data_IF_856214404519
#
_entry.id   IF_856214404519
#
_cell.length_a   1.000
_cell.length_b   1.000
_cell.length_c   1.000
_cell.angle_alpha   90.00
_cell.angle_beta   90.00
_cell.angle_gamma   90.00
#
_symmetry.space_group_name_H-M   'P 1'
#
loop_
_entity.id
_entity.type
_entity.pdbx_description
1 polymer ?
#
# COMPACT_ATOMS: atom_id res chain seq x y z
N UNK A 1 -9.96 -11.36 -9.78
CA UNK A 1 -10.66 -12.30 -9.03
C UNK A 1 -9.53 -13.68 -9.29
N UNK A 2 -9.14 -14.28 -10.15
CA UNK A 2 -8.56 -15.95 -9.94
C UNK A 2 -6.84 -15.37 -9.25
N UNK A 3 -6.01 -14.20 -10.18
CA UNK A 3 -5.09 -13.69 -10.09
C UNK A 3 -4.98 -13.11 -7.91
N UNK A 4 -5.63 -12.23 -7.64
CA UNK A 4 -5.96 -11.75 -6.20
C UNK A 4 -6.03 -12.79 -5.23
N UNK A 5 -6.90 -13.74 -5.53
CA UNK A 5 -6.72 -14.93 -4.61
C UNK A 5 -5.77 -15.52 -4.39
N UNK A 6 -4.76 -15.87 -4.96
CA UNK A 6 -3.21 -16.21 -4.45
C UNK A 6 -2.69 -15.34 -3.61
N UNK A 7 -2.79 -14.20 -3.45
CA UNK A 7 -1.77 -13.22 -2.93
C UNK A 7 -2.81 -12.89 -1.23
N UNK A 8 -3.81 -13.56 -0.73
CA UNK A 8 -4.96 -12.63 -0.07
C UNK A 8 -4.99 -13.99 0.84
N UNK A 9 -4.69 -13.86 2.18
CA UNK A 9 -4.26 -14.74 2.75
C UNK A 9 -5.22 -14.44 4.57
N UNK A 10 -5.89 -15.14 5.14
CA UNK A 10 -7.17 -14.62 6.39
C UNK A 10 -6.56 -16.26 7.25
N UNK A 11 -5.92 -15.25 8.69
CA UNK A 11 -5.75 -16.55 9.74
C UNK A 11 -4.06 -16.95 9.49
N UNK A 12 -3.44 -16.74 8.86
CA UNK A 12 -2.23 -16.97 7.69
C UNK A 12 -1.32 -15.91 6.99
N UNK A 13 0.41 -16.02 7.79
CA UNK A 13 1.11 -14.82 6.95
C UNK A 13 1.89 -15.48 6.02
N UNK A 14 1.76 -14.72 5.32
CA UNK A 14 2.93 -14.99 3.52
C UNK A 14 4.40 -14.79 4.64
N UNK A 15 4.97 -15.73 3.76
CA UNK A 15 6.82 -15.47 4.26
C UNK A 15 7.00 -15.01 3.03
N UNK A 16 7.96 -13.71 3.31
CA UNK A 16 9.07 -12.78 2.14
C UNK A 16 10.34 -12.69 2.33
N UNK A 17 10.51 -12.35 1.78
CA UNK A 17 12.14 -11.95 2.35
C UNK A 17 12.18 -10.60 2.41
N UNK A 18 13.38 -9.65 2.83
CA UNK A 18 13.91 -8.51 3.31
C UNK A 18 13.50 -7.23 2.17
N UNK A 19 13.56 -7.59 0.75
CA UNK A 19 12.58 -7.09 -0.74
C UNK A 19 11.50 -7.21 -0.86
N UNK A 20 10.69 -7.72 0.31
CA UNK A 20 8.94 -8.08 -0.06
C UNK A 20 8.69 -8.95 -1.04
N UNK A 21 9.41 -9.74 -1.78
CA UNK A 21 9.02 -10.89 -2.15
C UNK A 21 8.29 -11.92 -1.72
N UNK A 22 7.69 -12.53 -2.05
CA UNK A 22 6.56 -13.72 -1.70
C UNK A 22 7.85 -14.83 -1.85
N UNK A 23 7.76 -15.45 -0.48
CA UNK A 23 8.79 -17.22 -0.66
C UNK A 23 8.23 -18.27 -1.19
N UNK A 24 8.26 -19.19 -2.47
CA UNK A 24 7.18 -20.71 -1.78
C UNK A 24 7.61 -21.53 -0.55
N UNK A 25 7.60 -22.71 -0.43
CA UNK A 25 8.07 -23.43 0.41
C UNK A 25 9.38 -23.75 0.31
N UNK A 26 10.16 -23.69 -0.62
CA UNK A 26 11.56 -23.99 -0.81
C UNK A 26 12.29 -22.86 -0.29
N UNK A 27 12.00 -21.40 0.12
CA UNK A 27 12.35 -20.12 0.23
C UNK A 27 12.95 -19.88 -1.10
N UNK A 28 12.40 -19.75 -1.98
CA UNK A 28 12.86 -18.58 -3.79
C UNK A 28 11.73 -18.05 -3.69
N UNK A 29 12.17 -17.18 -4.54
CA UNK A 29 11.41 -15.99 -5.07
C UNK A 29 10.16 -16.22 -5.45
N UNK A 30 8.73 -15.96 -5.38
CA UNK A 30 7.68 -15.95 -6.58
C UNK A 30 7.73 -14.62 -7.36
N UNK A 31 8.29 -15.08 -8.56
CA UNK A 31 8.37 -13.89 -9.43
C UNK A 31 6.76 -13.59 -10.72
N UNK A 32 5.71 -13.77 -10.30
CA UNK A 32 4.59 -13.69 -10.43
C UNK A 32 4.08 -15.20 -11.00
N UNK A 33 3.40 -15.24 -12.27
CA UNK A 33 2.93 -16.51 -12.78
C UNK A 33 1.31 -17.12 -12.26
N UNK A 34 0.93 -18.07 -13.07
CA UNK A 34 -0.46 -18.19 -12.72
C UNK A 34 -0.66 -19.15 -11.88
N UNK A 35 -1.59 -19.27 -10.57
CA UNK A 35 -1.69 -20.47 -9.23
C UNK A 35 -0.25 -20.17 -8.53
N UNK A 36 0.82 -19.24 -8.20
CA UNK A 36 1.67 -19.34 -7.42
C UNK A 36 1.52 -20.20 -6.09
N UNK A 37 2.49 -20.73 -5.54
CA UNK A 37 2.45 -21.46 -4.39
C UNK A 37 3.36 -20.36 -3.52
N UNK A 38 2.41 -20.12 -2.14
CA UNK A 38 3.31 -19.05 -1.72
C UNK A 38 3.52 -19.86 -0.11
N UNK A 39 4.70 -19.49 0.10
CA UNK A 39 4.70 -20.30 1.80
C UNK A 39 4.22 -19.39 2.82
N UNK A 40 3.09 -20.00 4.06
CA UNK A 40 2.34 -19.23 4.92
C UNK A 40 2.96 -19.89 6.60
N UNK A 41 2.84 -19.05 7.49
CA UNK A 41 2.62 -19.57 8.96
C UNK A 41 1.23 -18.99 9.45
N UNK A 42 1.14 -19.85 10.66
CA UNK A 42 -0.22 -19.75 11.29
C UNK A 42 -0.34 -18.06 11.60
N UNK A 43 -1.27 -17.32 11.65
CA UNK A 43 -1.42 -16.00 12.15
C UNK A 43 -3.00 -15.76 12.08
N UNK A 44 -3.59 -16.78 13.67
CA UNK A 44 -4.87 -16.30 13.55
C UNK A 44 -5.29 -15.15 14.05
N UNK A 45 -6.66 -14.66 12.89
CA UNK A 45 -7.28 -13.78 13.26
C UNK A 45 -6.71 -12.75 12.32
N UNK A 46 -5.62 -12.58 11.92
CA UNK A 46 -4.78 -11.55 11.08
C UNK A 46 -5.26 -11.56 9.47
N UNK A 47 -5.07 -10.95 8.94
CA UNK A 47 -5.28 -10.55 7.28
C UNK A 47 -3.80 -9.81 6.77
N UNK A 48 -3.65 -10.57 5.32
CA UNK A 48 -2.41 -10.02 4.82
C UNK A 48 -3.32 -9.85 3.34
N UNK A 49 -2.90 -8.83 3.12
CA UNK A 49 -2.97 -8.76 1.61
C UNK A 49 -1.76 -7.75 0.57
N UNK A 50 -1.67 -7.80 -0.73
CA UNK A 50 -0.87 -7.43 -1.40
C UNK A 50 -0.68 -5.82 -1.99
N UNK A 51 0.30 -4.75 -1.26
CA UNK A 51 0.50 -3.40 -0.94
C UNK A 51 1.31 -3.13 -2.86
N UNK A 52 2.02 -3.65 -3.11
CA UNK A 52 2.90 -3.09 -4.48
C UNK A 52 2.80 -4.09 -5.75
N UNK A 53 3.26 -3.66 -6.96
CA UNK A 53 3.27 -4.68 -7.67
C UNK A 53 4.66 -3.94 -8.51
N UNK A 54 5.33 -5.07 -8.93
CA UNK A 54 6.65 -4.85 -9.67
C UNK A 54 6.41 -5.04 -11.64
N UNK A 55 6.09 -4.47 -12.42
CA UNK A 55 6.23 -4.64 -13.86
C UNK A 55 7.32 -4.74 -14.26
N UNK A 56 7.22 -5.19 -15.48
CA UNK A 56 8.65 -5.82 -16.54
C UNK A 56 7.76 -6.26 -17.99
N UNK A 57 8.46 -5.61 -19.10
CA UNK A 57 8.03 -5.83 -20.58
C UNK A 57 6.84 -4.50 -21.06
N UNK A 58 5.30 -5.19 -21.69
CA UNK A 58 4.74 -4.40 -22.40
C UNK A 58 3.48 -5.38 -23.09
N UNK A 59 2.35 -5.06 -22.76
CA UNK A 59 1.56 -5.52 -24.22
C UNK A 59 1.55 -5.72 -25.12
N UNK A 60 0.73 -6.73 -26.02
CA UNK A 60 0.85 -6.44 -27.55
C UNK A 60 0.39 -5.42 -27.75
N UNK A 61 0.60 -4.71 -29.03
CA UNK A 61 0.20 -3.61 -29.66
C UNK A 61 -1.72 -3.76 -29.76
N UNK A 62 -2.45 -3.07 -29.39
CA UNK A 62 -4.29 -3.21 -29.62
C UNK A 62 -4.64 -3.34 -30.60
N UNK A 63 -5.53 -4.92 -31.00
CA UNK A 63 -6.35 -5.09 -31.74
C UNK A 63 -7.41 -5.43 -32.09
N UNK A 64 -8.43 -5.14 -30.79
CA UNK A 64 -9.40 -5.63 -30.60
C UNK A 64 -9.60 -7.10 -29.53
N UNK A 65 -10.99 -6.95 -28.96
CA UNK A 65 -10.90 -8.26 -27.98
C UNK A 65 -10.88 -9.55 -28.33
N UNK A 66 -11.34 -9.57 -29.75
CA UNK A 66 -11.37 -10.98 -30.50
C UNK A 66 -9.88 -11.36 -31.09
N UNK A 67 -9.07 -10.25 -30.73
CA UNK A 67 -7.30 -11.03 -30.99
C UNK A 67 -6.76 -10.35 -30.22
N UNK A 68 -7.22 -10.62 -28.23
CA UNK A 68 -6.40 -10.70 -27.18
C UNK A 68 -5.32 -11.60 -27.24
N UNK A 69 -4.28 -11.24 -27.55
CA UNK A 69 -3.11 -12.28 -27.19
C UNK A 69 -2.92 -12.58 -25.84
N UNK A 70 -3.41 -12.13 -25.02
CA UNK A 70 -3.18 -12.54 -23.52
C UNK A 70 -1.91 -12.10 -22.82
N UNK A 71 -1.15 -11.08 -23.47
CA UNK A 71 -0.19 -10.48 -23.25
C UNK A 71 1.35 -11.31 -22.78
N UNK A 72 1.74 -11.74 -23.38
CA UNK A 72 2.96 -13.28 -22.75
C UNK A 72 4.07 -12.11 -22.30
N UNK A 73 4.16 -10.97 -23.30
CA UNK A 73 5.57 -10.28 -22.76
C UNK A 73 5.00 -9.56 -21.57
N UNK A 74 4.08 -9.70 -20.93
CA UNK A 74 3.85 -8.26 -19.66
C UNK A 74 3.88 -9.09 -18.80
N UNK A 75 4.67 -8.93 -17.83
CA UNK A 75 5.04 -9.47 -16.56
C UNK A 75 4.53 -8.67 -15.31
N UNK A 76 3.73 -8.88 -14.17
CA UNK A 76 3.58 -8.59 -12.84
C UNK A 76 4.48 -9.65 -12.03
N UNK A 77 4.93 -9.13 -10.71
CA UNK A 77 5.68 -9.56 -9.97
C UNK A 77 4.60 -8.77 -8.63
N UNK A 78 3.82 -9.83 -8.34
CA UNK A 78 3.18 -9.20 -6.72
C UNK A 78 4.13 -9.01 -5.29
N UNK A 79 3.95 -8.00 -4.92
CA UNK A 79 5.01 -7.62 -3.31
C UNK A 79 4.52 -7.15 -2.36
N UNK A 80 5.14 -7.10 -1.33
CA UNK A 80 4.74 -6.00 0.12
C UNK A 80 3.85 -6.36 0.65
N UNK A 81 3.29 -8.07 1.01
CA UNK A 81 2.05 -8.12 2.18
C UNK A 81 2.05 -7.34 3.11
N UNK A 82 0.75 -6.85 3.45
CA UNK A 82 0.33 -5.43 3.75
C UNK A 82 -0.77 -5.54 4.79
N UNK A 83 -1.26 -4.89 6.26
CA UNK A 83 -2.58 -4.85 6.50
C UNK A 83 -3.29 -3.93 6.33
N UNK A 84 -3.30 -3.08 5.21
CA UNK A 84 -4.05 -1.50 4.45
C UNK A 84 -5.44 -2.28 4.48
N UNK A 85 -6.70 -1.86 5.67
CA UNK A 85 -7.40 -1.92 5.69
C UNK A 85 -8.33 -0.80 4.64
N UNK A 86 -8.05 0.09 4.14
CA UNK A 86 -8.57 0.97 3.32
C UNK A 86 -8.63 -0.41 2.22
N UNK A 87 -8.00 -0.48 1.40
CA UNK A 87 -7.60 -1.68 0.26
C UNK A 87 -7.93 -2.88 0.33
N UNK A 88 -8.13 -3.28 1.97
CA UNK A 88 -9.00 -4.18 2.24
C UNK A 88 -10.70 -3.87 2.15
N UNK A 89 -11.14 -3.12 2.47
CA UNK A 89 -12.39 -2.54 2.24
C UNK A 89 -12.90 -2.37 0.57
N UNK A 90 -12.00 -2.06 0.06
CA UNK A 90 -12.44 -1.88 -1.56
C UNK A 90 -12.10 -3.46 -2.27
N UNK A 91 -11.55 -3.94 -1.65
CA UNK A 91 -10.82 -5.54 -2.14
C UNK A 91 -11.85 -6.48 -2.45
N UNK A 92 -12.83 -6.23 -0.47
CA UNK A 92 -14.10 -6.98 -0.12
C UNK A 92 -15.30 -6.70 -1.03
N UNK A 93 -15.46 -5.51 -1.41
CA UNK A 93 -16.37 -5.22 -2.18
C UNK A 93 -16.03 -5.28 -3.62
N UNK A 94 -14.89 -5.36 -4.44
CA UNK A 94 -14.83 -6.52 -5.57
C UNK A 94 -15.10 -7.55 -5.57
N UNK A 95 -14.95 -8.47 -4.44
CA UNK A 95 -15.21 -10.09 -4.19
C UNK A 95 -16.91 -10.15 -4.33
N UNK A 96 -17.54 -8.78 -3.02
CA UNK A 96 -19.06 -8.99 -3.01
C UNK A 96 -19.37 -8.84 -4.58
N UNK A 97 -18.92 -8.02 -5.63
CA UNK A 97 -20.07 -7.51 -6.48
C UNK A 97 -19.82 -8.57 -7.48
N UNK A 98 -18.42 -9.13 -7.40
CA UNK A 98 -17.92 -10.14 -8.26
C UNK A 98 -19.21 -11.27 -8.23
N UNK A 99 -18.99 -12.12 -7.01
CA UNK A 99 -19.59 -13.04 -6.57
C UNK A 99 -20.96 -13.01 -6.76
N UNK A 100 -22.00 -11.50 -6.14
CA UNK A 100 -23.40 -11.32 -6.49
C UNK A 100 -23.33 -11.16 -7.90
N UNK A 101 -22.77 -10.56 -8.91
CA UNK A 101 -22.66 -10.89 -10.00
C UNK A 101 -22.75 -12.07 -10.89
N UNK A 102 -21.64 -13.44 -10.62
CA UNK A 102 -21.92 -14.27 -11.07
C UNK A 102 -23.33 -15.23 -10.68
N UNK A 103 -24.22 -14.78 -9.51
CA UNK A 103 -25.22 -15.22 -9.09
C UNK A 103 -26.07 -14.82 -10.19
N UNK A 104 -26.12 -13.77 -10.56
CA UNK A 104 -27.16 -13.02 -11.20
C UNK A 104 -27.20 -13.44 -12.84
N UNK A 105 -26.30 -13.95 -13.02
CA UNK A 105 -26.04 -14.28 -14.33
C UNK A 105 -26.00 -15.86 -14.44
N UNK A 106 -25.56 -16.74 -13.63
CA UNK A 106 -25.86 -18.21 -13.73
C UNK A 106 -27.02 -18.63 -12.55
N UNK A 107 -27.75 -17.62 -12.00
CA UNK A 107 -28.56 -18.50 -11.27
C UNK A 107 -27.99 -19.17 -9.88
N UNK A 108 -27.00 -18.88 -9.75
CA UNK A 108 -26.45 -19.42 -8.64
C UNK A 108 -24.93 -19.07 -8.61
N UNK A 109 -23.78 -18.78 -7.31
CA UNK A 109 -22.37 -18.57 -6.77
C UNK A 109 -21.91 -19.99 -8.47
N UNK A 110 -21.06 -19.56 -8.97
CA UNK A 110 -20.02 -20.34 -9.80
C UNK A 110 -18.77 -20.74 -8.83
N UNK A 111 -18.22 -21.64 -9.08
CA UNK A 111 -16.72 -22.18 -8.26
C UNK A 111 -16.23 -20.68 -7.83
N UNK A 112 -15.52 -19.75 -8.52
CA UNK A 112 -14.94 -18.65 -8.00
C UNK A 112 -16.01 -18.03 -7.37
N UNK A 113 -17.35 -17.47 -7.76
CA UNK A 113 -17.84 -16.91 -7.04
C UNK A 113 -18.51 -17.08 -5.43
N UNK A 114 -18.06 -18.68 -5.36
CA UNK A 114 -17.89 -19.06 -4.25
C UNK A 114 -17.06 -18.83 -3.24
N UNK A 115 -15.64 -19.27 -3.55
CA UNK A 115 -14.54 -18.36 -3.24
C UNK A 115 -14.43 -17.27 -3.03
N UNK A 116 -15.05 -16.19 -3.97
CA UNK A 116 -14.74 -14.88 -3.84
C UNK A 116 -15.81 -14.51 -2.48
N UNK A 117 -16.83 -14.64 -2.79
CA UNK A 117 -17.72 -14.50 -1.37
C UNK A 117 -17.81 -14.79 0.32
N UNK A 118 -16.62 -16.26 0.53
CA UNK A 118 -16.87 -17.13 1.62
C UNK A 118 -15.08 -15.87 2.08
N UNK A 119 -14.01 -15.92 1.44
CA UNK A 119 -12.95 -14.71 1.66
C UNK A 119 -13.45 -13.61 1.69
N UNK A 120 -14.32 -12.93 1.08
CA UNK A 120 -14.94 -11.44 1.58
C UNK A 120 -15.42 -11.67 3.39
N UNK A 121 -16.41 -12.66 3.37
CA UNK A 121 -16.78 -13.08 4.76
C UNK A 121 -15.61 -13.32 5.52
N UNK A 122 -13.93 -14.11 5.46
CA UNK A 122 -13.40 -14.23 6.57
C UNK A 122 -12.62 -12.73 6.76
N UNK A 123 -12.18 -12.05 5.42
CA UNK A 123 -11.73 -10.97 5.77
C UNK A 123 -12.72 -9.79 6.53
N UNK A 124 -14.18 -9.82 6.17
CA UNK A 124 -15.05 -8.91 7.31
C UNK A 124 -14.82 -9.45 8.85
N UNK A 125 -14.82 -10.67 8.71
CA UNK A 125 -14.47 -11.12 10.37
C UNK A 125 -13.12 -10.74 11.06
N UNK A 126 -12.27 -10.95 10.10
CA UNK A 126 -10.73 -10.99 10.48
C UNK A 126 -10.33 -8.92 10.66
N UNK A 127 -11.07 -8.55 9.70
CA UNK A 127 -11.29 -7.07 10.08
C UNK A 127 -11.64 -6.17 11.17
N UNK A 128 -12.68 -6.95 11.63
CA UNK A 128 -13.60 -6.43 13.13
C UNK A 128 -12.70 -6.75 14.06
N UNK A 129 -12.21 -7.28 14.21
CA UNK A 129 -10.82 -7.32 15.36
C UNK A 129 -10.01 -6.14 15.69
N UNK A 130 -9.88 -5.40 14.27
CA UNK A 130 -9.12 -4.10 13.95
C UNK A 130 -9.65 -2.81 14.87
N UNK A 131 -11.32 -3.04 15.24
CA UNK A 131 -12.09 -1.95 15.32
C UNK A 131 -11.47 -1.17 16.62
N UNK A 132 -10.71 -0.27 16.69
CA UNK A 132 -10.61 0.28 18.34
C UNK A 132 -11.72 1.30 18.71
N UNK A 133 -12.86 1.84 18.21
CA UNK A 133 -13.90 2.14 18.30
C UNK A 133 -13.89 3.51 17.73
N UNK A 134 -12.95 4.31 17.18
CA UNK A 134 -12.69 4.97 15.96
C UNK A 134 -12.56 4.51 14.55
N UNK A 135 -12.13 3.77 14.84
CA UNK A 135 -12.21 3.06 13.03
C UNK A 135 -11.90 1.78 12.87
N UNK A 136 -11.94 1.14 12.13
CA UNK A 136 -10.78 0.08 11.76
C UNK A 136 -9.51 0.26 11.32
N UNK A 137 -8.49 -0.06 11.71
CA UNK A 137 -7.33 0.42 11.82
C UNK A 137 -6.06 -0.23 11.64
N UNK A 138 -4.65 -0.16 11.50
CA UNK A 138 -3.54 -1.12 11.54
C UNK A 138 -2.41 -0.25 11.70
N UNK A 139 -1.33 -0.73 12.30
CA UNK A 139 -0.15 -0.06 12.43
C UNK A 139 0.33 -0.44 11.49
N UNK A 140 1.45 0.91 10.71
CA UNK A 140 1.87 0.84 9.26
C UNK A 140 3.29 1.45 9.57
N UNK A 141 4.13 0.87 8.88
CA UNK A 141 5.61 1.44 8.96
C UNK A 141 6.09 2.59 7.74
N UNK A 142 6.66 3.67 8.21
CA UNK A 142 6.81 4.21 7.10
C UNK A 142 8.18 4.88 6.79
N UNK A 143 9.15 3.74 6.11
CA UNK A 143 10.33 4.36 5.79
C UNK A 143 10.58 5.09 5.09
N UNK A 144 9.82 5.60 4.15
CA UNK A 144 9.55 6.84 3.40
C UNK A 144 9.72 8.43 4.26
N UNK A 145 8.87 8.04 5.09
CA UNK A 145 9.48 9.62 6.35
C UNK A 145 10.70 10.36 6.45
N UNK A 146 12.02 9.37 6.24
CA UNK A 146 12.60 10.04 6.43
C UNK A 146 12.77 11.43 4.93
N UNK A 147 11.69 11.35 4.00
CA UNK A 147 11.65 12.05 2.94
C UNK A 147 11.11 13.62 3.88
N UNK A 148 10.73 14.01 5.03
CA UNK A 148 10.55 14.80 6.00
C UNK A 148 11.74 15.71 5.92
N UNK A 149 12.60 15.06 6.16
CA UNK A 149 14.18 15.85 5.93
C UNK A 149 15.11 16.18 5.67
N UNK A 150 15.10 14.95 4.28
CA UNK A 150 15.81 15.27 2.87
C UNK A 150 15.24 16.21 2.29
N UNK A 151 16.44 16.65 1.80
CA UNK A 151 16.74 17.92 0.82
C UNK A 151 16.45 17.83 -0.63
N UNK A 152 15.09 17.73 -1.25
CA UNK A 152 14.86 17.43 -2.47
C UNK A 152 13.76 18.35 -3.27
N UNK A 153 13.57 19.34 -2.14
CA UNK A 153 12.16 20.21 -3.09
C UNK A 153 13.45 21.43 -3.70
N UNK A 154 12.99 21.52 -4.78
CA UNK A 154 14.01 22.26 -5.73
C UNK A 154 13.78 23.75 -6.03
N UNK A 155 14.50 24.62 -6.00
CA UNK A 155 14.15 25.91 -6.46
C UNK A 155 15.02 26.80 -7.40
N UNK A 156 14.68 27.09 -8.34
CA UNK A 156 15.68 27.92 -9.50
C UNK A 156 16.46 28.79 -8.85
N UNK A 157 17.47 29.09 -9.34
CA UNK A 157 18.50 29.73 -8.76
C UNK A 157 18.43 31.24 -9.06
N UNK A 158 18.55 32.30 -7.92
CA UNK A 158 17.93 33.80 -8.27
C UNK A 158 16.58 33.53 -7.61
N UNK A 159 16.33 32.60 -7.38
CA UNK A 159 14.53 32.51 -6.69
C UNK A 159 14.26 32.62 -5.48
N UNK A 160 13.70 33.68 -4.69
CA UNK A 160 12.95 33.65 -3.43
C UNK A 160 11.66 34.93 -3.46
N UNK A 161 11.39 33.91 -2.02
CA UNK A 161 9.68 34.14 -1.93
C UNK A 161 9.17 34.03 -0.28
N UNK A 162 7.93 34.73 -0.06
CA UNK A 162 7.42 33.78 1.14
C UNK A 162 6.25 32.52 0.74
N UNK A 163 6.32 32.13 1.62
CA UNK A 163 5.14 31.02 1.36
C UNK A 163 4.34 31.18 2.22
N UNK A 164 3.29 30.46 2.22
CA UNK A 164 1.89 30.35 2.77
C UNK A 164 1.76 30.72 4.02
N UNK A 165 2.97 29.97 5.19
CA UNK A 165 3.27 29.74 6.13
C UNK A 165 4.15 30.96 6.90
N UNK A 166 4.36 32.28 5.98
CA UNK A 166 4.90 33.02 6.09
C UNK A 166 6.73 33.34 5.76
N UNK A 167 7.25 31.88 5.98
CA UNK A 167 8.80 31.84 6.22
C UNK A 167 9.17 32.11 4.45
N UNK A 168 10.05 32.84 4.38
CA UNK A 168 11.17 33.08 3.60
C UNK A 168 11.98 31.59 2.48
N UNK A 169 11.34 30.98 1.52
CA UNK A 169 11.84 30.14 0.90
C UNK A 169 12.84 30.47 -0.84
N UNK A 170 13.96 29.63 -1.19
CA UNK A 170 14.63 28.42 -0.02
C UNK A 170 14.94 28.76 1.44
N UNK A 171 15.29 29.81 1.48
CA UNK A 171 15.73 30.50 2.49
C UNK A 171 17.70 30.24 2.66
N UNK A 172 18.39 30.56 4.03
CA UNK A 172 19.57 30.18 4.15
C UNK A 172 19.88 28.54 4.08
N UNK A 173 19.42 27.77 4.85
CA UNK A 173 19.59 26.20 4.82
C UNK A 173 19.30 25.38 3.22
N UNK A 174 20.29 25.52 2.70
CA UNK A 174 19.97 24.48 1.33
C UNK A 174 21.22 23.93 0.79
N UNK A 175 20.95 22.85 0.22
CA UNK A 175 22.01 21.99 -0.79
C UNK A 175 21.79 22.55 -2.24
N UNK A 176 23.06 22.50 -2.88
CA UNK A 176 23.07 22.41 -4.48
C UNK A 176 21.80 21.35 -4.84
N UNK A 177 21.52 21.85 -5.89
CA UNK A 177 20.73 20.90 -7.08
C UNK A 177 21.68 19.91 -7.49
N UNK A 178 21.22 18.52 -7.96
CA UNK A 178 22.02 17.56 -8.72
C UNK A 178 22.04 17.80 -10.24
N UNK A 179 23.21 17.82 -10.70
CA UNK A 179 23.51 18.45 -12.03
C UNK A 179 22.99 17.80 -12.89
N UNK A 180 23.33 16.20 -12.61
CA UNK A 180 22.64 15.36 -13.13
C UNK A 180 20.94 14.94 -13.53
N UNK A 181 20.25 15.64 -12.86
CA UNK A 181 18.75 16.38 -13.22
C UNK A 181 18.28 17.47 -14.26
N UNK A 182 20.00 17.79 -14.78
CA UNK A 182 19.71 19.70 -15.55
C UNK A 182 19.51 20.37 -15.01
N UNK A 183 19.14 20.43 -13.54
CA UNK A 183 18.84 21.80 -13.05
C UNK A 183 19.74 22.69 -12.70
N UNK A 184 19.86 23.92 -12.25
CA UNK A 184 20.77 24.90 -11.63
C UNK A 184 20.05 25.59 -10.77
N UNK A 185 20.23 25.44 -9.07
CA UNK A 185 19.02 25.74 -8.16
C UNK A 185 19.52 25.06 -6.87
N UNK A 186 18.94 25.13 -5.93
CA UNK A 186 19.15 24.36 -4.84
C UNK A 186 17.56 23.64 -4.44
N UNK A 187 17.96 22.64 -2.86
CA UNK A 187 17.12 21.95 -2.62
C UNK A 187 16.73 22.46 -1.21
N UNK A 188 15.44 22.22 -0.64
CA UNK A 188 15.39 22.58 0.88
C UNK A 188 14.81 21.09 0.98
N UNK A 189 14.43 20.79 2.44
CA UNK A 189 13.51 19.69 2.87
C UNK A 189 12.24 20.03 3.17
N UNK A 190 11.60 19.31 3.27
CA UNK A 190 9.94 19.53 3.39
C UNK A 190 9.52 20.26 4.67
N UNK A 191 10.55 20.04 6.19
CA UNK A 191 10.33 20.52 7.04
C UNK A 191 10.41 21.62 6.94
N UNK A 192 11.46 22.00 6.34
CA UNK A 192 12.07 23.60 6.14
C UNK A 192 11.24 24.29 5.14
N UNK A 193 10.68 23.94 4.30
CA UNK A 193 9.35 24.40 3.05
C UNK A 193 8.14 24.80 3.99
N UNK A 194 7.63 23.58 5.40
CA UNK A 194 6.71 23.66 5.71
C UNK A 194 6.62 23.98 7.65
N UNK A 195 7.33 25.21 8.19
CA UNK A 195 8.03 24.59 9.48
C UNK A 195 7.04 24.94 10.76
N UNK A 196 5.49 24.87 10.22
CA UNK A 196 4.38 24.77 10.97
C UNK A 196 4.38 23.30 11.47
N UNK A 197 4.39 22.81 10.45
CA UNK A 197 4.63 20.86 10.89
C UNK A 197 5.34 20.66 12.04
N UNK A 198 6.21 21.53 12.49
CA UNK A 198 7.04 21.27 13.73
C UNK A 198 6.33 21.12 15.39
N UNK A 199 5.12 22.23 14.87
CA UNK A 199 4.16 22.19 15.78
C UNK A 199 3.27 21.34 15.71
N UNK A 200 3.28 20.23 15.25
CA UNK A 200 2.61 18.52 15.50
C UNK A 200 2.71 18.18 16.26
N UNK A 201 1.84 17.67 17.03
CA UNK A 201 1.76 16.92 18.23
C UNK A 201 2.94 15.64 18.25
N UNK A 202 2.79 14.75 17.08
CA UNK A 202 3.67 13.52 16.33
C UNK A 202 4.89 14.00 15.98
N UNK A 203 5.26 15.43 16.01
CA UNK A 203 6.59 15.84 15.60
C UNK A 203 8.03 15.65 16.10
N UNK A 204 7.81 15.49 17.92
CA UNK A 204 8.52 15.15 18.46
C UNK A 204 9.14 13.57 18.32
N UNK A 205 7.89 12.99 18.11
CA UNK A 205 8.11 11.25 18.13
C UNK A 205 9.03 11.20 16.53
N UNK A 206 8.56 11.71 15.41
CA UNK A 206 9.13 11.13 13.96
C UNK A 206 10.65 12.17 13.97
N UNK A 207 11.08 13.32 14.69
CA UNK A 207 12.14 13.94 14.86
C UNK A 207 13.24 13.18 15.54
N UNK A 208 12.88 12.79 16.74
CA UNK A 208 13.67 11.91 17.77
C UNK A 208 13.44 10.13 16.79
N UNK A 209 13.00 9.28 16.26
CA UNK A 209 12.87 8.18 15.60
C UNK A 209 14.00 8.97 14.22
N UNK A 210 13.73 9.77 12.95
CA UNK A 210 15.03 10.17 12.80
C UNK A 210 16.89 10.22 13.06
N UNK A 211 16.62 10.82 14.33
CA UNK A 211 17.72 11.21 14.84
C UNK A 211 18.18 10.04 15.77
N UNK A 212 17.44 8.66 15.85
CA UNK A 212 17.68 7.43 16.78
C UNK A 212 18.17 6.01 15.63
N UNK A 213 17.01 6.27 14.42
CA UNK A 213 17.44 5.29 13.71
C UNK A 213 17.90 5.15 12.35
N UNK A 214 17.85 6.69 11.83
CA UNK A 214 18.38 6.91 10.13
C UNK A 214 19.89 6.95 10.38
N UNK A 215 20.67 6.47 9.88
CA UNK A 215 21.88 6.28 9.47
C UNK A 215 22.10 6.86 8.14
N UNK A 216 22.47 7.96 8.09
CA UNK A 216 22.59 8.98 6.59
C UNK A 216 24.17 8.09 5.46
N UNK A 217 24.59 7.71 6.10
CA UNK A 217 25.60 6.84 5.93
C UNK A 217 25.59 5.73 4.86
N UNK A 218 24.15 4.44 4.99
CA UNK A 218 24.04 3.83 4.99
C UNK A 218 22.84 4.27 4.07
N UNK A 219 21.86 5.26 4.33
CA UNK A 219 20.60 5.56 3.89
C UNK A 219 19.28 4.66 4.47
N UNK A 220 19.50 4.19 5.58
CA UNK A 220 18.34 2.96 6.03
C UNK A 220 18.18 3.61 7.63
N UNK A 221 17.01 2.85 7.80
CA UNK A 221 16.77 3.03 9.21
C UNK A 221 17.13 1.56 9.95
N UNK A 222 17.80 1.89 10.63
CA UNK A 222 18.86 0.71 11.46
C UNK A 222 18.06 0.33 12.97
N UNK A 223 17.54 0.98 13.49
CA UNK A 223 16.78 0.90 14.97
C UNK A 223 15.59 1.13 14.15
N UNK A 224 14.66 0.09 14.01
CA UNK A 224 13.15 0.49 13.49
C UNK A 224 12.62 1.55 12.57
N UNK A 225 11.58 1.53 11.92
CA UNK A 225 10.76 2.53 11.41
C UNK A 225 9.64 3.22 11.94
N UNK A 226 9.63 4.47 11.49
CA UNK A 226 8.79 5.40 12.28
C UNK A 226 7.05 4.34 12.02
N UNK A 227 6.12 4.59 13.22
CA UNK A 227 5.37 3.52 12.91
C UNK A 227 3.51 4.57 13.29
N UNK A 228 2.54 4.36 12.94
CA UNK A 228 1.61 5.12 12.87
C UNK A 228 0.23 3.97 12.81
N UNK A 229 -0.69 4.77 13.36
CA UNK A 229 -2.08 4.04 13.16
C UNK A 229 -3.06 5.44 12.88
N UNK A 230 -3.66 5.12 11.49
CA UNK A 230 -4.20 6.09 10.73
C UNK A 230 -5.78 5.90 10.64
N UNK A 231 -6.35 6.70 11.14
CA UNK A 231 -7.78 6.80 10.36
C UNK A 231 -8.14 7.74 9.12
N UNK A 232 -7.34 7.29 8.35
CA UNK A 232 -8.14 7.47 6.92
C UNK A 232 -9.45 7.50 6.67
N UNK A 233 -9.89 8.49 6.38
CA UNK A 233 -11.68 9.28 6.41
C UNK A 233 -12.19 7.84 4.89
N UNK A 234 -11.21 7.87 4.28
CA UNK A 234 -11.29 7.15 2.78
C UNK A 234 -11.56 5.69 3.14
N UNK A 235 -10.40 5.42 3.84
CA UNK A 235 -10.31 3.85 4.50
C UNK A 235 -11.66 3.30 4.98
N UNK A 236 -12.03 4.25 6.18
CA UNK A 236 -12.63 3.91 6.71
C UNK A 236 -14.30 3.70 6.32
N UNK A 237 -14.46 4.56 5.31
CA UNK A 237 -15.72 4.28 4.82
C UNK A 237 -15.55 3.25 3.40
N UNK A 238 -14.10 2.98 3.29
CA UNK A 238 -14.21 1.45 2.23
C UNK A 238 -14.26 0.57 2.99
N UNK A 239 -14.35 0.52 4.31
CA UNK A 239 -14.58 -0.57 5.26
C UNK A 239 -16.11 -0.50 5.46
N UNK A 240 -16.58 0.57 5.96
CA UNK A 240 -17.68 0.60 6.11
C UNK A 240 -19.07 -0.35 5.45
N UNK A 241 -18.26 0.80 4.17
CA UNK A 241 -19.53 0.27 2.80
C UNK A 241 -18.99 -1.25 2.12
N UNK A 242 -18.21 -1.49 2.75
CA UNK A 242 -17.81 -3.22 2.28
C UNK A 242 -18.69 -4.19 3.11
N UNK A 243 -19.19 -4.07 4.55
CA UNK A 243 -20.33 -4.65 5.29
C UNK A 243 -21.32 -4.38 4.84
N UNK A 244 -21.78 -3.19 4.50
CA UNK A 244 -22.78 -2.80 4.09
C UNK A 244 -23.32 -3.82 2.76
N UNK A 245 -22.56 -3.89 1.85
CA UNK A 245 -22.89 -4.09 0.38
C UNK A 245 -22.29 -5.82 0.86
N UNK A 246 -21.61 -6.29 1.40
CA UNK A 246 -21.78 -7.73 1.66
C UNK A 246 -23.03 -8.19 2.38
N UNK A 247 -23.83 -7.43 3.14
CA UNK A 247 -25.06 -7.66 3.67
C UNK A 247 -25.90 -7.42 2.75
N UNK A 248 -26.02 -6.22 1.88
CA UNK A 248 -27.19 -5.49 1.11
C UNK A 248 -26.86 -7.41 -0.63
N UNK A 249 -25.86 -7.59 -0.85
CA UNK A 249 -25.87 -8.66 -2.37
C UNK A 249 -25.56 -9.81 -1.70
N UNK A 250 -25.15 -10.05 -0.69
CA UNK A 250 -24.79 -11.64 -0.39
C UNK A 250 -25.12 -12.10 1.34
N UNK A 251 -25.68 -11.57 1.97
CA UNK A 251 -26.48 -11.82 3.03
C UNK A 251 -28.20 -11.76 2.89
N UNK A 252 -28.48 -12.46 3.44
CA UNK A 252 -30.04 -12.78 3.37
C UNK A 252 -30.70 -12.28 4.66
N UNK A 253 -30.88 -10.76 3.79
CA UNK A 253 -32.00 -10.16 4.75
C UNK A 253 -33.21 -10.62 4.14
#
# INVERSE_FOLDING_TARGET
>A
IAYSLDYVFVGERPVTDEEGYYLNDAGERVLGGQNPQIAVQSDPGEFWIPANLEWSGQPDPWKGFDSFTGNPGLHVTTKNPSQDVGVLGSYIKTLVFFAAGTKAETGGFTALGNKAKNLAKELLDAAWSKNDGIGIAAEEEHEDYIRYFTKEIYFPNGWSGRNGQGNTIPGPNTVPSDPAKGGNGVYISHAELRPKIKNDPMWPYLENKYQTSWNPNTGKWENGLPTFVYHRFWSQVDMATAYAEYDRLIGNA
#
